data_IF_817638546366
#
_entry.id   IF_817638546366
#
_cell.length_a   1.000
_cell.length_b   1.000
_cell.length_c   1.000
_cell.angle_alpha   90.00
_cell.angle_beta   90.00
_cell.angle_gamma   90.00
#
_symmetry.space_group_name_H-M   'P 1'
#
loop_
_entity.id
_entity.type
_entity.pdbx_description
1 polymer ?
#
# COMPACT_ATOMS: atom_id res chain seq x y z
N UNK A 1 -23.11 -27.46 -58.65
CA UNK A 1 -22.79 -27.61 -56.80
C UNK A 1 -21.29 -27.03 -56.78
N UNK A 2 -20.90 -25.95 -56.58
CA UNK A 2 -19.92 -25.55 -55.97
C UNK A 2 -19.75 -25.85 -54.20
N UNK A 3 -18.88 -26.84 -54.00
CA UNK A 3 -18.54 -27.11 -52.36
C UNK A 3 -17.88 -26.27 -52.05
N UNK A 4 -17.61 -25.92 -50.82
CA UNK A 4 -16.78 -24.14 -50.58
C UNK A 4 -16.00 -24.89 -49.42
N UNK A 5 -15.05 -25.12 -49.94
CA UNK A 5 -14.03 -25.48 -48.99
C UNK A 5 -13.57 -24.90 -47.94
N UNK A 6 -14.13 -25.88 -46.88
CA UNK A 6 -14.37 -24.35 -45.35
C UNK A 6 -12.62 -24.32 -44.66
N UNK A 7 -12.43 -23.17 -44.50
CA UNK A 7 -10.98 -22.84 -44.18
C UNK A 7 -10.78 -23.05 -42.82
N UNK A 8 -10.01 -24.04 -42.08
CA UNK A 8 -9.64 -24.26 -41.09
C UNK A 8 -8.56 -23.62 -40.60
N UNK A 9 -9.36 -22.31 -39.11
CA UNK A 9 -8.01 -22.09 -38.45
C UNK A 9 -6.96 -22.46 -37.57
N UNK A 10 -6.14 -23.06 -37.27
CA UNK A 10 -5.40 -23.49 -36.37
C UNK A 10 -4.89 -22.87 -34.88
N UNK A 11 -5.13 -21.77 -35.40
CA UNK A 11 -4.40 -20.38 -34.45
C UNK A 11 -5.54 -19.72 -33.61
N UNK A 12 -6.53 -20.14 -33.51
CA UNK A 12 -7.81 -19.33 -32.86
C UNK A 12 -8.00 -20.26 -31.44
N UNK A 13 -9.15 -19.63 -30.57
CA UNK A 13 -10.04 -17.99 -30.64
C UNK A 13 -8.43 -17.22 -30.38
N UNK A 14 -8.73 -15.93 -31.28
CA UNK A 14 -7.80 -15.40 -30.55
C UNK A 14 -8.07 -14.98 -29.19
N UNK A 15 -6.69 -14.55 -28.46
CA UNK A 15 -6.43 -14.47 -26.99
C UNK A 15 -7.37 -12.97 -26.64
N UNK A 16 -8.34 -13.22 -26.12
CA UNK A 16 -8.80 -11.90 -25.59
C UNK A 16 -7.86 -10.93 -24.30
N UNK A 17 -7.90 -9.86 -24.51
CA UNK A 17 -6.86 -9.29 -23.11
C UNK A 17 -7.93 -10.04 -21.81
N UNK A 18 -6.79 -10.58 -21.10
CA UNK A 18 -7.54 -10.82 -19.49
C UNK A 18 -6.99 -9.51 -19.11
N UNK A 19 -8.69 -9.11 -18.12
CA UNK A 19 -8.67 -8.15 -17.04
C UNK A 19 -7.56 -8.65 -16.21
N UNK A 20 -6.39 -7.34 -16.19
CA UNK A 20 -5.66 -7.39 -14.84
C UNK A 20 -6.52 -7.52 -13.89
N UNK A 21 -6.37 -8.62 -12.77
CA UNK A 21 -7.18 -8.73 -11.66
C UNK A 21 -6.37 -7.42 -10.91
N UNK A 22 -7.23 -6.87 -10.65
CA UNK A 22 -6.90 -5.93 -9.61
C UNK A 22 -6.58 -6.44 -8.05
N UNK A 23 -5.27 -5.78 -7.75
CA UNK A 23 -5.06 -6.33 -6.52
C UNK A 23 -5.87 -5.69 -5.26
N UNK A 24 -6.29 -6.30 -4.83
CA UNK A 24 -7.53 -6.03 -3.38
C UNK A 24 -6.51 -4.44 -2.53
N UNK A 25 -7.27 -3.84 -2.81
CA UNK A 25 -6.68 -2.41 -2.07
C UNK A 25 -6.79 -2.12 -0.27
N UNK A 26 -5.59 -1.70 0.09
CA UNK A 26 -5.71 -0.83 1.40
C UNK A 26 -5.50 0.81 1.34
N UNK A 27 -6.59 1.07 1.77
CA UNK A 27 -6.28 2.66 1.34
C UNK A 27 -6.02 3.37 2.72
N UNK A 28 -5.60 4.74 3.09
CA UNK A 28 -5.55 5.37 4.20
C UNK A 28 -6.79 6.16 4.14
N UNK A 29 -6.99 6.55 5.17
CA UNK A 29 -8.43 7.18 5.58
C UNK A 29 -7.72 8.48 6.38
N UNK A 30 -8.04 9.34 6.36
CA UNK A 30 -7.40 10.68 7.51
C UNK A 30 -9.11 11.40 7.65
N UNK A 31 -9.68 10.58 8.64
CA UNK A 31 -10.80 12.01 9.50
C UNK A 31 -12.11 11.33 8.56
N UNK A 32 -12.43 10.37 8.08
CA UNK A 32 -13.80 9.91 7.13
C UNK A 32 -14.62 9.89 8.37
N UNK A 33 -15.97 10.34 8.09
CA UNK A 33 -17.26 10.33 8.99
C UNK A 33 -17.20 9.43 8.83
N UNK A 34 -18.30 8.92 10.01
CA UNK A 34 -18.85 6.94 10.30
C UNK A 34 -20.21 7.74 10.49
N UNK A 35 -20.64 6.28 10.16
CA UNK A 35 -22.13 5.76 10.55
C UNK A 35 -22.51 6.38 12.00
N UNK A 36 -22.09 6.37 13.25
CA UNK A 36 -21.78 6.22 14.22
C UNK A 36 -21.25 8.05 14.44
N UNK A 37 -21.82 8.64 13.74
CA UNK A 37 -20.41 10.06 13.91
C UNK A 37 -19.26 10.19 14.52
N UNK A 38 -18.20 9.25 14.43
CA UNK A 38 -17.39 9.47 14.66
C UNK A 38 -16.59 9.72 13.48
N UNK A 39 -15.03 10.31 13.80
CA UNK A 39 -14.27 10.12 12.60
C UNK A 39 -13.29 8.96 12.60
N UNK A 40 -12.92 8.48 11.36
CA UNK A 40 -12.58 7.29 11.54
C UNK A 40 -10.76 7.97 10.76
N UNK A 41 -9.97 7.01 11.35
CA UNK A 41 -8.25 7.40 11.02
C UNK A 41 -7.70 5.96 10.89
N UNK A 42 -7.46 5.33 9.67
CA UNK A 42 -6.48 4.39 9.42
C UNK A 42 -6.50 3.77 7.93
N UNK A 43 -6.72 2.57 7.99
CA UNK A 43 -6.47 1.43 6.52
C UNK A 43 -8.06 1.26 6.18
N UNK A 44 -8.05 1.13 5.05
CA UNK A 44 -9.95 1.02 4.56
C UNK A 44 -9.50 -0.35 3.52
N UNK A 45 -10.20 -1.21 3.51
CA UNK A 45 -10.63 -2.46 2.24
C UNK A 45 -12.34 -2.71 2.25
N UNK A 46 -13.03 -2.13 0.73
CA UNK A 46 -14.02 -2.29 0.96
C UNK A 46 -14.20 -4.03 1.23
N UNK A 47 -15.58 -4.20 2.38
CA UNK A 47 -16.35 -5.47 1.94
C UNK A 47 -17.14 -6.00 0.99
N UNK A 48 -16.72 -7.21 0.43
CA UNK A 48 -17.63 -7.97 -0.48
C UNK A 48 -16.95 -7.65 -1.83
N UNK A 49 -15.57 -7.15 -2.14
CA UNK A 49 -14.73 -6.92 -3.16
C UNK A 49 -13.59 -7.75 -3.40
N UNK A 50 -13.63 -9.11 -2.55
CA UNK A 50 -12.78 -9.58 -2.60
C UNK A 50 -12.84 -10.81 -1.58
N UNK A 51 -13.61 -11.94 -2.25
CA UNK A 51 -13.66 -13.16 -1.47
C UNK A 51 -13.04 -13.47 -0.24
N UNK A 52 -11.70 -14.19 -0.96
CA UNK A 52 -10.47 -14.77 -0.19
C UNK A 52 -10.05 -13.79 0.67
N UNK A 53 -10.27 -12.07 0.55
CA UNK A 53 -9.52 -11.27 1.32
C UNK A 53 -11.08 -11.05 2.46
N UNK A 54 -12.33 -11.12 2.48
CA UNK A 54 -12.98 -11.05 2.96
C UNK A 54 -13.29 -12.49 4.55
N UNK A 55 -12.81 -13.48 3.42
CA UNK A 55 -12.73 -14.58 4.71
C UNK A 55 -11.68 -14.68 5.54
N UNK A 56 -10.42 -14.14 4.94
CA UNK A 56 -9.07 -13.99 6.16
C UNK A 56 -9.67 -12.50 6.59
N UNK A 57 -9.82 -11.50 6.70
CA UNK A 57 -10.15 -10.59 7.34
C UNK A 57 -11.07 -10.77 8.40
N UNK A 58 -12.06 -11.71 8.23
CA UNK A 58 -12.74 -11.95 9.54
C UNK A 58 -12.46 -12.79 10.02
N UNK A 59 -11.49 -13.49 9.82
CA UNK A 59 -10.29 -14.89 10.46
C UNK A 59 -9.39 -14.53 11.15
N UNK A 60 -9.27 -12.99 10.60
CA UNK A 60 -7.85 -12.12 11.51
C UNK A 60 -8.86 -11.65 12.93
N UNK A 61 -10.31 -11.72 12.57
CA UNK A 61 -11.12 -10.43 13.57
C UNK A 61 -10.78 -9.26 13.29
N UNK A 62 -10.40 -8.95 12.15
CA UNK A 62 -10.51 -7.42 11.70
C UNK A 62 -11.61 -6.39 12.11
N UNK A 63 -11.95 -5.53 12.52
CA UNK A 63 -13.53 -4.99 12.68
C UNK A 63 -13.70 -4.08 11.25
N UNK A 64 -15.20 -4.25 11.25
CA UNK A 64 -16.03 -3.47 10.33
C UNK A 64 -16.48 -1.94 10.81
N UNK A 65 -16.45 -0.93 9.97
CA UNK A 65 -16.57 0.48 10.20
C UNK A 65 -17.57 0.86 8.98
N UNK A 66 -18.34 1.55 9.38
CA UNK A 66 -19.76 2.05 7.94
C UNK A 66 -19.07 3.28 7.53
N UNK A 67 -18.66 3.73 6.78
CA UNK A 67 -17.84 5.14 6.13
C UNK A 67 -18.66 5.66 5.26
N UNK A 68 -19.26 7.42 5.83
CA UNK A 68 -19.99 8.26 4.84
C UNK A 68 -18.94 8.64 3.77
N UNK A 69 -18.83 8.71 2.15
CA UNK A 69 -18.66 8.89 1.42
C UNK A 69 -18.98 10.69 1.02
N UNK A 70 -18.00 11.40 0.01
CA UNK A 70 -18.56 12.52 0.23
C UNK A 70 -19.81 12.36 -0.67
N UNK A 71 -19.73 11.15 -1.58
CA UNK A 71 -21.19 11.17 -2.61
C UNK A 71 -22.37 10.88 -1.80
N UNK A 72 -22.58 10.94 -0.78
CA UNK A 72 -23.71 10.55 0.78
C UNK A 72 -24.12 9.23 0.71
N UNK A 73 -23.13 8.26 -0.32
CA UNK A 73 -23.27 6.51 0.14
C UNK A 73 -22.51 6.03 1.62
N UNK A 74 -23.40 5.22 2.02
CA UNK A 74 -22.67 4.85 3.24
C UNK A 74 -22.09 3.40 2.60
N UNK A 75 -20.87 2.97 3.35
CA UNK A 75 -20.26 1.77 2.30
C UNK A 75 -19.65 1.40 3.60
N UNK A 76 -19.32 -0.27 3.85
CA UNK A 76 -18.88 -0.86 4.55
C UNK A 76 -17.44 -0.93 4.52
N UNK A 77 -16.38 -1.14 5.32
CA UNK A 77 -14.92 -0.92 5.22
C UNK A 77 -14.85 -1.91 6.44
N UNK A 78 -13.35 -3.03 6.07
CA UNK A 78 -12.58 -4.01 7.17
C UNK A 78 -11.70 -2.65 7.38
N UNK A 79 -12.09 -2.54 8.56
CA UNK A 79 -11.04 -1.40 9.19
C UNK A 79 -9.99 -1.84 10.19
N UNK A 80 -8.31 -1.53 9.56
CA UNK A 80 -7.41 -1.55 10.31
C UNK A 80 -6.85 -0.25 10.78
N UNK A 81 -6.91 -0.09 12.04
CA UNK A 81 -6.20 1.42 12.44
C UNK A 81 -4.73 1.49 12.36
N UNK A 82 -4.17 0.16 12.68
CA UNK A 82 -2.89 0.08 12.57
C UNK A 82 -2.57 -1.29 12.05
N UNK A 83 -1.55 -0.70 10.85
CA UNK A 83 -1.82 -2.30 10.01
C UNK A 83 -0.06 -2.62 9.90
N UNK A 84 0.43 -3.43 10.50
CA UNK A 84 1.34 -4.38 10.21
C UNK A 84 1.86 -4.94 8.85
N UNK A 85 3.24 -3.65 8.23
CA UNK A 85 3.08 -4.41 7.04
C UNK A 85 4.20 -5.09 6.64
N UNK A 86 4.46 -6.14 5.72
CA UNK A 86 5.70 -6.50 5.38
C UNK A 86 5.58 -5.65 4.01
N UNK A 87 6.80 -5.09 3.37
CA UNK A 87 6.56 -3.99 2.17
C UNK A 87 7.24 -4.97 1.44
N UNK A 88 6.87 -5.12 -0.31
CA UNK A 88 7.38 -5.78 -0.99
C UNK A 88 8.59 -4.80 -1.81
N UNK A 89 9.34 -4.61 -1.37
CA UNK A 89 10.70 -3.55 -2.22
C UNK A 89 11.54 -4.15 -1.41
N UNK A 90 12.65 -3.54 -2.02
CA UNK A 90 14.15 -3.91 -1.62
C UNK A 90 15.04 -2.34 -1.02
N UNK A 91 14.03 -1.64 -0.95
CA UNK A 91 14.27 -0.83 0.05
C UNK A 91 13.55 0.76 -0.38
N UNK A 92 14.00 1.99 0.28
CA UNK A 92 12.85 3.00 -0.21
C UNK A 92 13.90 4.39 -0.57
N UNK A 93 13.03 4.50 -1.68
CA UNK A 93 13.93 5.56 -2.52
C UNK A 93 13.11 6.89 -1.97
N UNK A 94 14.09 8.35 -1.71
CA UNK A 94 13.52 9.42 -1.63
C UNK A 94 12.97 10.19 -2.39
N UNK A 95 12.26 11.02 -2.69
CA UNK A 95 11.07 11.68 -2.79
C UNK A 95 12.43 12.22 -4.47
N UNK A 96 13.21 12.80 -3.95
CA UNK A 96 14.90 13.54 -5.07
C UNK A 96 14.93 12.55 -5.87
N UNK A 97 15.34 11.23 -5.43
CA UNK A 97 15.94 10.00 -6.20
C UNK A 97 14.93 9.60 -6.91
N UNK A 98 13.48 9.38 -6.65
CA UNK A 98 12.53 8.96 -7.36
C UNK A 98 12.17 9.78 -9.19
N UNK A 99 12.58 11.32 -8.81
CA UNK A 99 12.43 12.37 -9.52
C UNK A 99 13.67 12.26 -10.79
N UNK A 100 14.57 11.73 -10.36
CA UNK A 100 15.86 11.88 -10.98
C UNK A 100 16.22 10.59 -11.94
N UNK A 101 15.87 9.31 -11.34
CA UNK A 101 15.80 7.80 -12.09
C UNK A 101 14.44 7.11 -12.48
N UNK A 102 14.04 6.62 -13.06
CA UNK A 102 12.94 5.70 -13.83
C UNK A 102 13.47 4.30 -12.68
N UNK A 103 14.24 3.87 -12.35
CA UNK A 103 14.52 2.91 -11.60
C UNK A 103 13.38 2.86 -10.23
N UNK A 104 13.15 1.39 -10.08
CA UNK A 104 12.40 1.50 -8.64
C UNK A 104 12.58 0.38 -7.95
N UNK A 105 12.22 0.46 -6.55
CA UNK A 105 12.72 -0.64 -5.97
C UNK A 105 11.34 -1.74 -5.18
N UNK A 106 10.99 -1.55 -6.01
CA UNK A 106 9.49 -2.28 -6.08
C UNK A 106 8.12 -1.38 -5.19
N UNK A 107 8.87 0.22 -5.00
CA UNK A 107 7.61 1.04 -4.98
C UNK A 107 7.29 2.01 -5.94
N UNK A 108 5.75 1.82 -6.39
CA UNK A 108 6.08 2.76 -7.33
C UNK A 108 5.66 4.46 -7.35
N UNK A 109 5.98 5.74 -7.46
CA UNK A 109 6.64 7.22 -7.76
C UNK A 109 6.09 7.79 -8.51
N UNK A 110 5.03 8.55 -9.04
CA UNK A 110 5.46 9.88 -9.85
C UNK A 110 4.16 10.71 -9.55
N UNK A 111 4.72 11.71 -10.18
CA UNK A 111 3.47 13.15 -10.12
C UNK A 111 2.62 13.16 -11.29
N UNK A 112 1.67 13.07 -11.21
CA UNK A 112 0.58 13.08 -12.38
C UNK A 112 0.10 14.54 -12.01
N UNK A 113 -0.35 15.47 -13.38
CA UNK A 113 -0.58 16.31 -13.82
C UNK A 113 -2.47 16.57 -13.18
N UNK A 114 -3.16 17.11 -12.71
CA UNK A 114 -4.49 17.19 -12.89
C UNK A 114 -5.22 18.07 -13.83
N UNK A 115 -6.39 17.59 -13.91
CA UNK A 115 -7.07 19.17 -14.47
C UNK A 115 -6.73 20.39 -14.15
N UNK A 116 -6.73 20.88 -14.90
CA UNK A 116 -6.16 22.80 -14.39
C UNK A 116 -4.66 22.71 -14.27
N UNK A 117 -3.98 22.21 -14.86
CA UNK A 117 -2.22 21.97 -14.55
C UNK A 117 -1.82 21.74 -13.01
N UNK A 118 -2.36 21.42 -12.40
CA UNK A 118 -2.01 21.42 -10.70
C UNK A 118 -1.30 19.95 -10.76
N UNK A 119 0.24 19.88 -10.62
CA UNK A 119 0.60 19.07 -9.91
C UNK A 119 0.17 17.97 -8.68
N UNK A 120 -0.13 16.29 -8.58
CA UNK A 120 -0.47 15.49 -8.01
C UNK A 120 0.64 14.47 -7.40
N UNK A 121 1.32 13.90 -6.51
CA UNK A 121 2.00 13.18 -6.01
C UNK A 121 0.63 11.70 -6.07
N UNK A 122 1.61 10.73 -6.43
CA UNK A 122 0.85 9.48 -5.95
C UNK A 122 1.99 8.52 -5.85
N UNK A 123 1.53 7.73 -4.95
CA UNK A 123 2.71 6.52 -4.64
C UNK A 123 1.84 5.07 -4.47
N UNK A 124 1.89 4.03 -5.01
CA UNK A 124 1.41 3.20 -5.17
C UNK A 124 2.82 1.65 -4.77
N UNK A 125 2.12 0.63 -3.26
CA UNK A 125 3.37 -0.32 -3.17
C UNK A 125 2.24 -1.90 -2.89
N UNK A 126 2.96 -2.56 -2.90
CA UNK A 126 2.69 -4.01 -2.36
C UNK A 126 2.63 -4.84 -1.31
N UNK A 127 1.99 -4.93 -0.12
CA UNK A 127 2.02 -5.57 0.76
C UNK A 127 1.41 -6.60 1.32
N UNK A 128 2.23 -7.41 2.37
CA UNK A 128 1.49 -8.51 3.01
C UNK A 128 1.14 -7.77 4.35
N UNK A 129 0.10 -8.22 4.89
CA UNK A 129 -0.35 -7.82 5.74
C UNK A 129 -0.18 -8.79 7.14
N UNK A 130 0.38 -8.77 8.33
CA UNK A 130 1.20 -9.60 9.21
C UNK A 130 -0.10 -10.14 9.89
N UNK A 131 -1.55 -9.70 10.22
CA UNK A 131 -2.58 -10.03 10.93
C UNK A 131 -3.30 -11.39 9.79
N UNK A 132 -2.86 -10.63 8.76
CA UNK A 132 -3.55 -11.65 8.26
C UNK A 132 -2.85 -13.14 7.11
N UNK A 133 -1.47 -12.86 7.49
CA UNK A 133 -0.38 -14.04 7.08
C UNK A 133 -0.17 -15.14 8.02
N UNK A 134 -0.91 -14.52 9.21
CA UNK A 134 -1.09 -15.21 11.11
C UNK A 134 -2.28 -16.04 10.71
N UNK A 135 -3.40 -15.92 9.77
CA UNK A 135 -4.47 -16.76 9.45
C UNK A 135 -4.43 -17.06 7.56
N UNK A 136 -3.06 -17.15 7.10
CA UNK A 136 -2.66 -18.16 5.93
C UNK A 136 -2.73 -17.38 4.69
N UNK A 137 -3.65 -16.09 4.79
CA UNK A 137 -3.48 -14.73 3.92
C UNK A 137 -2.26 -14.28 3.52
N UNK A 138 -2.09 -14.52 2.49
CA UNK A 138 -0.38 -14.32 2.16
C UNK A 138 -0.79 -13.39 0.21
N UNK A 139 -1.40 -13.19 0.16
CA UNK A 139 -1.64 -11.94 -1.18
C UNK A 139 -1.48 -10.73 -1.02
N UNK A 140 -0.82 -9.97 -2.33
CA UNK A 140 -0.39 -9.11 -1.98
C UNK A 140 -1.41 -8.08 -1.95
N UNK A 141 -1.73 -6.98 -1.01
CA UNK A 141 -2.69 -6.00 -1.24
C UNK A 141 -1.72 -4.83 -1.86
N UNK A 142 -2.78 -3.75 -2.48
CA UNK A 142 -1.75 -2.36 -2.72
C UNK A 142 -2.41 -1.55 -2.00
N UNK A 143 -1.54 -1.02 -1.64
CA UNK A 143 -1.29 0.06 -0.41
C UNK A 143 -1.47 1.21 -2.17
N UNK A 144 -2.44 2.40 -1.70
CA UNK A 144 -1.56 3.67 -2.61
C UNK A 144 -2.18 4.87 -1.88
N UNK A 145 -1.72 6.10 -1.89
CA UNK A 145 -1.76 7.13 -1.21
C UNK A 145 -1.40 8.40 -2.31
N UNK A 146 -1.91 9.46 -2.02
CA UNK A 146 -1.98 10.82 -3.45
C UNK A 146 -1.75 12.03 -2.39
N UNK A 147 -1.23 13.04 -2.78
CA UNK A 147 -1.09 14.24 -2.31
C UNK A 147 0.16 14.36 -0.89
N UNK A 148 -0.38 14.99 -0.27
CA UNK A 148 0.18 15.20 1.16
C UNK A 148 0.68 14.10 2.15
N UNK A 149 -0.23 12.89 1.46
CA UNK A 149 0.21 11.81 2.26
C UNK A 149 1.98 10.51 1.53
N UNK A 150 1.66 11.23 0.29
CA UNK A 150 2.91 10.64 -0.27
C UNK A 150 4.03 10.63 0.68
N UNK A 151 4.49 11.93 1.01
CA UNK A 151 5.53 12.36 1.98
C UNK A 151 5.43 11.38 3.11
N UNK A 152 4.28 11.86 3.90
CA UNK A 152 4.28 10.72 5.09
C UNK A 152 4.28 9.46 4.94
N UNK A 153 3.84 8.96 3.85
CA UNK A 153 4.18 7.43 3.68
C UNK A 153 5.71 7.16 3.02
N UNK A 154 6.22 7.81 2.78
CA UNK A 154 7.99 7.59 2.37
C UNK A 154 8.31 7.84 3.70
N UNK A 155 7.97 8.52 4.53
CA UNK A 155 9.00 9.26 5.61
C UNK A 155 8.58 8.11 6.99
N UNK A 156 7.78 7.21 6.41
CA UNK A 156 7.59 6.33 7.72
C UNK A 156 7.99 4.75 7.24
N UNK A 157 8.41 4.98 6.23
CA UNK A 157 9.26 3.40 5.78
C UNK A 157 10.39 3.64 6.10
N UNK A 158 11.05 5.04 5.52
CA UNK A 158 12.07 5.14 5.56
C UNK A 158 12.30 5.19 7.34
N UNK A 159 11.73 4.75 8.15
CA UNK A 159 12.05 4.57 9.83
C UNK A 159 12.40 3.12 9.88
N UNK A 160 12.21 2.14 9.02
CA UNK A 160 12.78 0.80 9.00
C UNK A 160 14.11 0.93 9.26
N UNK A 161 14.55 1.70 8.52
CA UNK A 161 16.49 1.59 8.30
C UNK A 161 16.85 1.80 9.80
N UNK A 162 16.38 2.45 10.84
CA UNK A 162 16.34 2.78 12.62
C UNK A 162 16.03 0.85 12.94
N UNK A 163 15.44 0.32 12.50
CA UNK A 163 14.88 -1.17 13.01
C UNK A 163 15.93 -2.01 12.76
N UNK A 164 16.47 -2.21 11.18
CA UNK A 164 17.63 -3.14 10.71
C UNK A 164 18.87 -2.44 11.34
N UNK A 165 19.39 -1.39 11.46
CA UNK A 165 20.55 -1.10 12.03
C UNK A 165 20.46 -1.38 13.70
N UNK A 166 19.53 -1.52 13.92
CA UNK A 166 19.25 -1.91 15.73
C UNK A 166 19.74 -3.30 15.74
N UNK A 167 18.87 -4.42 14.39
CA UNK A 167 18.97 -5.67 14.43
C UNK A 167 20.81 -5.85 14.43
N UNK A 168 21.35 -5.29 13.70
CA UNK A 168 22.75 -5.76 13.25
C UNK A 168 23.78 -5.05 14.61
N UNK A 169 23.31 -3.84 15.44
CA UNK A 169 23.84 -3.17 16.65
C UNK A 169 23.22 -4.20 17.78
N UNK A 170 22.28 -5.10 18.15
CA UNK A 170 22.25 -6.20 19.01
C UNK A 170 22.62 -7.53 18.56
N UNK A 171 23.27 -7.86 17.50
CA UNK A 171 24.08 -8.93 17.23
C UNK A 171 25.17 -8.94 17.54
N UNK A 172 25.98 -7.49 17.54
CA UNK A 172 27.44 -7.02 17.27
C UNK A 172 27.67 -7.19 19.01
N UNK A 173 26.65 -6.56 19.84
CA UNK A 173 26.74 -6.76 21.49
C UNK A 173 26.86 -8.33 21.80
N UNK A 174 26.22 -9.21 21.08
CA UNK A 174 26.52 -10.37 21.36
C UNK A 174 27.74 -11.13 20.85
N UNK A 175 28.25 -10.25 19.95
CA UNK A 175 29.44 -11.05 19.83
C UNK A 175 29.38 -11.41 18.45
N UNK A 176 28.51 -11.79 17.68
CA UNK A 176 27.87 -12.47 16.56
C UNK A 176 27.90 -11.22 15.46
N UNK A 177 28.52 -11.78 14.22
CA UNK A 177 28.74 -10.95 13.02
C UNK A 177 27.49 -9.71 12.72
N UNK A 178 27.02 -9.09 11.43
CA UNK A 178 26.31 -8.34 11.38
C UNK A 178 25.23 -9.38 10.07
N UNK A 179 23.88 -9.29 10.23
CA UNK A 179 22.87 -9.87 9.67
C UNK A 179 22.99 -9.20 8.11
N UNK A 180 22.59 -7.68 8.15
CA UNK A 180 22.46 -7.07 7.08
C UNK A 180 20.86 -7.61 6.40
N UNK A 181 20.20 -7.60 7.29
CA UNK A 181 19.06 -7.54 7.18
C UNK A 181 17.84 -7.16 6.11
N UNK A 182 17.40 -7.86 4.91
CA UNK A 182 16.45 -7.11 3.96
C UNK A 182 15.33 -6.21 4.55
N UNK A 183 15.02 -5.16 3.86
CA UNK A 183 14.00 -3.88 3.95
C UNK A 183 12.70 -4.86 4.36
N UNK A 184 12.33 -5.90 4.00
CA UNK A 184 11.17 -6.70 4.60
C UNK A 184 11.35 -7.63 5.42
N UNK A 185 12.45 -7.70 6.20
CA UNK A 185 13.02 -8.99 8.09
C UNK A 185 11.75 -8.51 8.65
N UNK A 186 11.32 -7.14 9.14
CA UNK A 186 10.40 -6.63 9.91
C UNK A 186 9.13 -6.14 9.17
N UNK A 187 7.84 -6.26 9.49
CA UNK A 187 6.88 -5.67 9.73
C UNK A 187 6.94 -4.16 10.40
N UNK A 188 6.28 -3.33 9.40
CA UNK A 188 6.26 -1.62 9.45
C UNK A 188 4.99 -1.87 9.78
N UNK A 189 4.88 -1.26 11.59
CA UNK A 189 3.29 -1.10 11.75
C UNK A 189 2.61 0.37 11.30
N UNK A 190 2.24 0.65 10.47
CA UNK A 190 1.81 1.89 9.66
C UNK A 190 0.11 2.37 10.77
N UNK A 191 0.38 3.41 10.83
CA UNK A 191 -1.24 3.55 11.60
C UNK A 191 -1.49 5.16 11.90
N UNK A 192 -2.05 6.12 12.87
CA UNK A 192 -2.72 7.35 12.88
C UNK A 192 -1.13 7.64 13.75
N UNK A 193 -0.97 9.00 13.02
CA UNK A 193 -0.22 10.13 13.76
C UNK A 193 -1.00 11.02 14.49
N UNK A 194 -0.20 12.04 15.40
CA UNK A 194 -0.94 13.24 15.77
C UNK A 194 -1.37 14.00 14.16
N UNK A 195 -2.19 14.63 14.81
CA UNK A 195 -3.40 15.12 14.24
C UNK A 195 -2.54 16.73 14.18
N UNK A 196 -2.50 17.01 12.06
CA UNK A 196 -1.61 18.03 12.03
C UNK A 196 -2.45 18.96 10.88
N UNK A 197 -2.67 20.41 10.81
CA UNK A 197 -2.61 21.34 10.26
C UNK A 197 -2.08 21.04 8.81
N UNK A 198 -2.60 20.89 7.45
CA UNK A 198 -2.21 21.14 6.43
C UNK A 198 -2.71 22.13 5.32
N UNK A 199 -1.58 22.77 4.59
CA UNK A 199 -2.51 23.70 3.67
C UNK A 199 -1.70 25.19 3.58
N UNK A 200 -2.25 26.17 3.09
CA UNK A 200 -1.17 27.38 2.99
C UNK A 200 -2.22 28.22 2.59
N UNK A 201 -2.45 29.38 3.49
CA UNK A 201 -3.03 30.64 3.61
C UNK A 201 -4.73 30.15 4.20
N UNK A 202 -5.75 31.12 3.75
CA UNK A 202 -6.79 30.20 4.40
C UNK A 202 -7.42 28.89 3.98
N UNK A 203 -7.11 28.40 3.58
CA UNK A 203 -7.06 26.88 2.90
C UNK A 203 -5.98 25.53 4.15
N UNK A 204 -7.08 25.92 5.22
CA UNK A 204 -6.15 24.82 5.87
C UNK A 204 -6.58 23.31 6.42
N UNK A 205 -6.54 22.56 6.42
CA UNK A 205 -7.27 21.47 7.08
C UNK A 205 -6.25 20.83 8.10
N UNK A 206 -7.40 20.09 9.19
CA UNK A 206 -6.83 19.25 9.40
C UNK A 206 -6.63 18.01 9.28
N UNK A 207 -5.51 17.13 9.03
CA UNK A 207 -5.13 15.60 8.50
C UNK A 207 -4.42 14.92 9.61
N UNK A 208 -5.12 13.25 10.09
CA UNK A 208 -4.12 12.44 10.70
C UNK A 208 -2.99 12.01 9.90
N UNK A 209 -2.23 12.15 9.95
CA UNK A 209 -0.83 11.52 8.90
C UNK A 209 -0.71 10.11 9.15
N UNK A 210 -0.21 9.62 8.15
CA UNK A 210 0.25 8.12 8.53
C UNK A 210 1.76 8.38 8.79
N UNK A 211 1.74 7.39 10.00
CA UNK A 211 2.76 7.26 11.05
C UNK A 211 3.51 5.89 11.11
N UNK A 212 5.00 5.49 11.28
CA UNK A 212 5.75 4.46 11.78
C UNK A 212 5.04 4.60 12.98
N UNK A 213 4.62 3.24 13.99
CA UNK A 213 4.81 3.47 15.07
C UNK A 213 5.42 2.22 15.13
N UNK A 214 7.10 2.74 15.56
CA UNK A 214 8.55 2.27 15.72
C UNK A 214 8.77 2.81 17.50
N UNK A 215 9.00 2.21 18.07
CA UNK A 215 9.09 2.73 19.42
C UNK A 215 11.03 3.44 19.04
N UNK A 216 11.12 4.51 19.66
CA UNK A 216 12.43 4.79 20.46
C UNK A 216 12.99 4.96 21.80
N UNK A 217 14.21 4.16 22.07
CA UNK A 217 15.00 3.52 20.98
C UNK A 217 14.03 2.14 20.53
N UNK A 218 14.55 1.72 19.69
CA UNK A 218 13.97 0.63 18.83
C UNK A 218 14.65 -0.43 19.56
N UNK A 219 13.48 -1.74 20.39
CA UNK A 219 13.73 -2.39 21.68
C UNK A 219 13.94 -4.37 20.59
N UNK A 220 14.48 -5.15 21.40
CA UNK A 220 14.74 -6.59 20.90
C UNK A 220 13.05 -7.44 20.80
N UNK A 221 12.41 -6.27 22.05
CA UNK A 221 11.30 -7.21 21.82
C UNK A 221 10.10 -6.93 20.79
N UNK A 222 10.16 -5.75 20.37
CA UNK A 222 10.01 -4.91 18.78
C UNK A 222 10.32 -5.62 17.67
N UNK A 223 11.44 -6.21 17.44
CA UNK A 223 12.02 -6.95 16.50
C UNK A 223 11.43 -8.32 16.77
N UNK A 224 11.67 -8.93 17.74
CA UNK A 224 10.83 -10.53 17.74
C UNK A 224 9.57 -10.72 17.42
N UNK A 225 8.77 -9.13 18.04
CA UNK A 225 7.08 -9.30 17.62
C UNK A 225 7.21 -9.08 16.17
N UNK A 226 7.68 -8.46 15.26
CA UNK A 226 7.42 -7.99 14.23
C UNK A 226 8.65 -8.87 13.06
N UNK A 227 9.34 -9.35 13.61
CA UNK A 227 10.35 -9.80 12.17
C UNK A 227 9.59 -11.07 11.45
N UNK A 228 10.02 -11.37 10.45
CA UNK A 228 9.20 -11.84 9.28
C UNK A 228 8.89 -13.61 9.32
N UNK A 229 7.98 -14.34 9.73
CA UNK A 229 8.19 -15.85 9.73
C UNK A 229 8.42 -16.20 8.20
N UNK A 230 8.93 -17.42 8.02
CA UNK A 230 9.60 -18.25 7.11
C UNK A 230 8.51 -18.36 5.83
N UNK A 231 6.81 -18.73 5.96
CA UNK A 231 6.19 -18.10 5.16
C UNK A 231 5.81 -16.79 4.36
N UNK A 232 6.34 -15.95 5.03
CA UNK A 232 6.10 -14.53 4.58
C UNK A 232 7.26 -14.54 4.00
N UNK A 233 8.25 -14.74 4.60
CA UNK A 233 9.47 -14.26 3.61
C UNK A 233 9.69 -14.95 2.26
N UNK A 234 9.15 -16.53 2.11
CA UNK A 234 9.17 -16.98 1.05
C UNK A 234 8.21 -16.13 0.03
N UNK A 235 7.20 -15.80 0.74
CA UNK A 235 6.10 -15.43 -0.19
C UNK A 235 6.47 -13.86 -0.76
N UNK A 236 7.00 -13.01 0.05
CA UNK A 236 7.63 -11.88 -0.55
C UNK A 236 9.14 -11.86 -0.97
N UNK A 237 9.73 -13.01 -1.14
CA UNK A 237 11.00 -13.03 -1.93
C UNK A 237 10.56 -13.43 -3.57
N UNK A 238 9.26 -14.51 -3.27
CA UNK A 238 8.42 -15.12 -4.53
C UNK A 238 7.82 -14.03 -5.29
N UNK A 239 7.83 -12.61 -4.43
CA UNK A 239 6.80 -11.38 -5.79
C UNK A 239 7.84 -10.38 -5.86
N UNK A 240 9.15 -10.89 -5.83
CA UNK A 240 9.75 -9.43 -5.30
C UNK A 240 10.66 -9.14 -6.71
N UNK A 241 10.81 -9.99 -7.47
CA UNK A 241 11.13 -9.20 -9.16
C UNK A 241 9.89 -8.81 -9.88
N UNK A 242 8.87 -9.67 -9.83
CA UNK A 242 7.42 -8.70 -10.48
C UNK A 242 6.93 -7.92 -10.15
N UNK A 243 7.11 -7.26 -8.98
CA UNK A 243 6.68 -6.18 -7.86
C UNK A 243 8.17 -4.94 -8.43
N UNK A 244 9.05 -5.18 -8.38
CA UNK A 244 10.05 -4.55 -8.58
C UNK A 244 9.49 -3.80 -10.32
N UNK A 245 9.52 -4.59 -10.83
CA UNK A 245 9.50 -4.45 -12.47
C UNK A 245 7.88 -3.67 -12.57
N UNK A 246 7.10 -4.33 -11.62
CA UNK A 246 5.42 -3.97 -11.82
C UNK A 246 5.67 -2.44 -11.20
N UNK A 247 6.55 -1.80 -10.07
CA UNK A 247 6.81 -0.19 -9.25
C UNK A 247 7.27 0.40 -10.98
N UNK A 248 8.37 -0.26 -12.04
CA UNK A 248 8.30 1.00 -12.77
C UNK A 248 7.96 1.30 -14.03
N UNK A 249 6.42 0.03 -14.45
CA UNK A 249 6.04 0.00 -15.00
C UNK A 249 4.32 1.05 -14.41
N UNK A 250 4.41 1.16 -13.30
CA UNK A 250 3.16 1.41 -12.33
C UNK A 250 3.05 3.16 -12.33
N UNK A 251 4.72 3.33 -12.00
CA UNK A 251 5.16 4.72 -11.91
C UNK A 251 5.07 5.48 -13.63
N UNK A 252 5.24 5.11 -14.36
CA UNK A 252 4.78 5.51 -15.92
C UNK A 252 3.81 5.71 -16.01
N UNK A 253 2.91 4.52 -15.36
CA UNK A 253 0.99 5.09 -15.68
C UNK A 253 1.06 5.85 -14.98
N UNK A 254 1.25 6.42 -13.86
CA UNK A 254 0.55 7.29 -12.65
C UNK A 254 1.29 8.76 -13.11
N UNK A 255 2.56 8.96 -14.16
CA UNK A 255 2.74 9.96 -14.64
C UNK A 255 2.21 10.47 -15.82
N UNK A 256 2.04 9.59 -16.90
CA UNK A 256 0.98 9.57 -17.75
C UNK A 256 -0.71 10.20 -17.30
N UNK A 257 -0.96 9.90 -15.92
CA UNK A 257 -2.24 10.11 -15.84
C UNK A 257 -3.18 9.30 -16.41
N UNK A 258 -3.16 8.24 -16.23
CA UNK A 258 -3.49 6.56 -16.76
C UNK A 258 -4.66 6.12 -15.12
N UNK A 259 -5.62 6.59 -14.91
CA UNK A 259 -6.50 6.01 -13.86
C UNK A 259 -6.99 4.91 -14.13
N UNK A 260 -6.08 3.76 -13.38
CA UNK A 260 -6.56 2.44 -13.47
C UNK A 260 -7.46 2.60 -12.18
N UNK A 261 -9.08 2.05 -12.73
CA UNK A 261 -9.63 2.29 -11.23
C UNK A 261 -9.54 1.36 -10.42
N UNK A 262 -8.28 1.45 -9.51
CA UNK A 262 -8.85 0.81 -7.94
C UNK A 262 -9.65 1.19 -7.06
N UNK A 263 -10.47 0.41 -7.55
CA UNK A 263 -11.55 0.85 -5.91
C UNK A 263 -12.15 2.10 -6.39
N UNK A 264 -13.20 2.52 -6.99
CA UNK A 264 -13.90 3.84 -7.08
C UNK A 264 -14.06 4.75 -5.78
N UNK A 265 -13.28 5.46 -5.23
CA UNK A 265 -12.96 6.53 -4.05
C UNK A 265 -12.75 7.53 -4.27
N UNK A 266 -13.06 8.44 -5.19
CA UNK A 266 -12.74 9.62 -5.68
C UNK A 266 -13.20 10.53 -4.36
N UNK A 267 -13.01 10.48 -3.60
CA UNK A 267 -13.00 12.53 -2.97
C UNK A 267 -12.47 13.10 -3.64
N UNK A 268 -13.20 13.94 -4.87
CA UNK A 268 -12.65 15.10 -5.17
C UNK A 268 -13.16 16.32 -4.42
N UNK A 269 -12.45 17.22 -3.33
CA UNK A 269 -13.05 18.54 -3.05
C UNK A 269 -13.90 18.90 -3.54
N UNK A 270 -15.06 19.59 -3.69
CA UNK A 270 -16.06 20.25 -4.69
C UNK A 270 -15.29 21.37 -4.07
N UNK A 271 -14.85 22.49 -5.70
CA UNK A 271 -14.54 23.95 -5.17
C UNK A 271 -15.67 24.36 -4.86
N UNK A 272 -15.55 25.13 -3.39
CA UNK A 272 -17.04 26.35 -3.05
C UNK A 272 -16.47 27.71 -4.48
#
# INVERSE_FOLDING_TARGET
>A
MTTTDEIRFTRGPARRPQPQALDPVLQWSSGLPTAQRALYAGWLSEVGRARALDEAMHEAKVPQVQIKHGSGQVVRHWALETADLYVIADGVQTISEMQTTGDRYGIAFAWRTLRGGRQQSQIRFRVVVGALAAVGYTEPLLVTAKGTLTGDIIAALMQQYAVLDAVDAFRRQQGKPEMQPPFYACSIPLGPGRDVTRGSGEATKEITPVVAAIPQPVTRDYILAHWATRPVVARVEGLMEATIAWSVATSVQIAAGEERAAGAGEDAPCPQ
#
